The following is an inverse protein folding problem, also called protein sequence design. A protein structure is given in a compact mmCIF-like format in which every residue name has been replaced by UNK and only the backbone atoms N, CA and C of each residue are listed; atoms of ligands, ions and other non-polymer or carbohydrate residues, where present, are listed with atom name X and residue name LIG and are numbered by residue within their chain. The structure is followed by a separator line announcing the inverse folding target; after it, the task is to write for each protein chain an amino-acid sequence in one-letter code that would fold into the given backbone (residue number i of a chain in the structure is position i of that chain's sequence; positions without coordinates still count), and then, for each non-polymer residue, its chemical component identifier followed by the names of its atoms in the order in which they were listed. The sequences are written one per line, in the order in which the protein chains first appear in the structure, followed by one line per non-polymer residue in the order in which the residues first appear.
data_IF_352826591378
#
_entry.id   IF_352826591378
#
_cell.length_a   1.000
_cell.length_b   1.000
_cell.length_c   1.000
_cell.angle_alpha   90.00
_cell.angle_beta   90.00
_cell.angle_gamma   90.00
#
_symmetry.space_group_name_H-M   'P 1'
#
loop_
_entity.id
_entity.type
_entity.pdbx_description
1 polymer ?
#
# COMPACT_ATOMS: atom_id res chain seq x y z
N UNK A 1 2.83 -26.27 6.74
CA UNK A 1 1.97 -24.67 6.66
C UNK A 1 2.65 -24.37 4.89
N UNK A 2 1.77 -23.77 4.24
CA UNK A 2 1.84 -22.87 3.15
C UNK A 2 2.69 -22.12 3.29
N UNK A 3 3.88 -21.54 2.35
CA UNK A 3 4.11 -20.20 3.07
C UNK A 3 4.01 -19.30 1.80
N UNK A 4 2.98 -17.82 2.27
CA UNK A 4 2.28 -17.49 1.38
C UNK A 4 3.34 -16.19 1.16
N UNK A 5 2.92 -16.29 -0.13
CA UNK A 5 3.50 -15.16 -1.17
C UNK A 5 3.59 -13.82 -0.59
N UNK A 6 4.90 -12.96 -0.95
CA UNK A 6 5.02 -10.97 -0.51
C UNK A 6 3.48 -10.84 -0.76
N UNK A 7 2.89 -10.79 -1.97
CA UNK A 7 1.73 -10.24 -2.35
C UNK A 7 0.34 -10.94 -1.17
N UNK A 8 0.39 -12.11 -1.04
CA UNK A 8 -0.58 -12.57 -0.10
C UNK A 8 -0.34 -11.95 1.02
N UNK A 9 1.19 -11.89 1.38
CA UNK A 9 1.20 -11.25 3.06
C UNK A 9 0.72 -9.52 2.90
N UNK A 10 1.32 -9.42 2.11
CA UNK A 10 0.36 -7.82 2.14
C UNK A 10 -1.32 -7.74 1.64
N UNK A 11 -1.64 -8.31 1.00
CA UNK A 11 -3.47 -8.85 0.98
C UNK A 11 -3.92 -8.91 2.67
N UNK A 12 -3.28 -9.98 3.18
CA UNK A 12 -3.60 -9.73 4.38
C UNK A 12 -3.21 -8.90 5.81
N UNK A 13 -2.24 -8.27 5.08
CA UNK A 13 -2.44 -6.95 6.05
C UNK A 13 -3.00 -5.86 6.07
N UNK A 14 -3.25 -5.64 4.28
CA UNK A 14 -4.32 -4.96 4.32
C UNK A 14 -5.92 -5.23 4.60
N UNK A 15 -6.36 -6.27 4.76
CA UNK A 15 -7.72 -7.30 5.26
C UNK A 15 -7.19 -6.65 7.32
N UNK A 16 -6.56 -6.95 7.14
CA UNK A 16 -6.22 -6.89 8.92
C UNK A 16 -6.79 -5.37 9.64
N UNK A 17 -6.35 -4.26 8.29
CA UNK A 17 -6.48 -2.78 8.72
C UNK A 17 -7.71 -2.66 8.64
N UNK A 18 -8.52 -3.03 7.16
CA UNK A 18 -9.41 -1.82 6.48
C UNK A 18 -10.38 -3.10 6.01
N UNK A 19 -10.82 -4.20 6.57
CA UNK A 19 -12.01 -4.81 6.17
C UNK A 19 -13.47 -4.29 6.01
N UNK A 20 -13.47 -3.59 7.11
CA UNK A 20 -14.86 -2.72 7.86
C UNK A 20 -14.68 -1.40 6.72
N UNK A 21 -13.78 -1.00 5.82
CA UNK A 21 -13.92 0.12 5.39
C UNK A 21 -14.33 -0.07 3.28
N UNK A 22 -15.40 0.42 3.02
CA UNK A 22 -16.16 0.15 1.65
C UNK A 22 -15.05 1.05 1.12
N UNK A 23 -14.32 2.49 1.55
CA UNK A 23 -14.24 3.37 0.45
C UNK A 23 -12.49 2.96 0.18
N UNK A 24 -11.65 2.34 0.18
CA UNK A 24 -10.95 1.55 -0.12
C UNK A 24 -10.55 0.23 -0.54
N UNK A 25 -9.52 0.38 -1.56
CA UNK A 25 -9.46 -0.95 -2.31
C UNK A 25 -7.56 -1.26 -2.48
N UNK A 26 -7.64 -2.75 -2.58
CA UNK A 26 -6.14 -3.41 -3.20
C UNK A 26 -6.33 -3.54 -4.09
N UNK A 27 -5.33 -3.40 -5.24
CA UNK A 27 -4.94 -4.37 -6.53
C UNK A 27 -3.51 -4.78 -6.34
N UNK A 28 -2.88 -6.10 -6.30
CA UNK A 28 -1.83 -6.63 -6.19
C UNK A 28 -1.68 -7.45 -7.71
N UNK A 29 -1.02 -7.31 -8.40
CA UNK A 29 -0.09 -8.54 -9.92
C UNK A 29 1.20 -8.67 -9.35
N UNK A 30 2.04 -9.29 -10.43
CA UNK A 30 3.30 -9.21 -10.22
C UNK A 30 3.91 -8.05 -10.34
N UNK A 31 4.21 -6.95 -11.09
CA UNK A 31 4.50 -5.84 -11.05
C UNK A 31 4.47 -5.02 -10.15
N UNK A 32 3.17 -4.67 -9.38
CA UNK A 32 3.05 -3.63 -8.23
C UNK A 32 2.16 -4.15 -7.27
N UNK A 33 2.25 -3.47 -6.02
CA UNK A 33 0.75 -3.66 -4.91
C UNK A 33 0.30 -2.06 -5.25
N UNK A 34 -1.08 -2.01 -5.59
CA UNK A 34 -1.46 -0.66 -4.99
C UNK A 34 -2.81 -0.20 -4.32
N UNK A 35 -3.73 0.42 -3.22
CA UNK A 35 -4.21 0.71 -2.28
C UNK A 35 -4.24 2.16 -2.52
N UNK A 36 -5.89 2.20 -3.01
CA UNK A 36 -6.39 3.43 -2.90
C UNK A 36 -7.38 3.94 -2.21
N UNK A 37 -7.54 4.86 -1.56
CA UNK A 37 -9.06 5.74 -1.59
C UNK A 37 -9.58 5.80 -2.42
N UNK A 38 -10.93 5.15 -2.39
CA UNK A 38 -12.21 5.30 -3.13
C UNK A 38 -12.87 6.86 -2.70
N UNK A 39 -12.84 8.18 -3.74
CA UNK A 39 -13.37 9.00 -2.75
C UNK A 39 -13.98 9.35 -4.43
N UNK A 40 -15.28 9.58 -4.55
CA UNK A 40 -16.24 10.17 -5.43
C UNK A 40 -15.70 11.80 -6.06
N UNK A 41 -15.31 12.90 -4.90
CA UNK A 41 -15.68 13.53 -4.91
C UNK A 41 -14.15 14.56 -5.01
N UNK A 42 -12.79 13.38 -4.50
CA UNK A 42 -11.24 13.79 -5.00
C UNK A 42 -10.62 12.92 -5.62
N UNK A 43 -10.85 13.11 -6.71
CA UNK A 43 -9.73 12.16 -8.02
C UNK A 43 -7.80 12.44 -7.29
N UNK A 44 -7.68 13.22 -6.52
CA UNK A 44 -6.05 12.78 -6.11
C UNK A 44 -6.15 12.74 -4.49
N UNK A 45 -7.47 11.75 -4.13
CA UNK A 45 -7.40 10.86 -2.66
C UNK A 45 -6.15 10.14 -2.78
N UNK A 46 -5.62 9.77 -1.20
CA UNK A 46 -4.50 9.63 -0.24
C UNK A 46 -4.54 7.96 -1.42
N UNK A 47 -2.92 7.59 -1.32
CA UNK A 47 -3.11 6.27 -1.99
C UNK A 47 -1.57 5.79 -1.63
N UNK A 48 -0.98 4.55 -1.48
CA UNK A 48 0.14 3.68 -1.59
C UNK A 48 0.25 2.55 -2.24
N UNK A 49 1.25 2.90 -3.21
CA UNK A 49 1.80 2.21 -4.27
C UNK A 49 3.37 1.60 -4.08
N UNK A 50 3.20 -0.22 -4.21
CA UNK A 50 4.53 -0.63 -4.43
C UNK A 50 4.63 -1.26 -6.20
N UNK A 51 6.15 -0.43 -6.67
CA UNK A 51 6.02 -0.85 -7.48
C UNK A 51 7.28 -1.81 -7.47
N UNK A 52 7.28 -3.00 -8.00
CA UNK A 52 8.81 -3.67 -8.31
C UNK A 52 9.60 -3.69 -9.16
N UNK A 53 10.90 -3.63 -8.91
CA UNK A 53 11.63 -3.02 -9.55
C UNK A 53 13.25 -4.10 -9.72
N UNK A 54 13.56 -4.44 -10.91
CA UNK A 54 14.66 -5.26 -11.16
C UNK A 54 15.32 -5.74 -9.55
N UNK A 55 16.04 -4.18 -9.31
CA UNK A 55 16.81 -3.99 -8.22
C UNK A 55 16.35 -3.56 -6.71
N UNK A 56 15.03 -3.31 -6.66
CA UNK A 56 14.53 -2.83 -5.47
C UNK A 56 12.91 -2.61 -5.57
N UNK A 57 12.13 -2.54 -4.20
CA UNK A 57 10.65 -1.74 -4.26
C UNK A 57 10.81 -1.01 -4.59
N UNK A 58 10.23 0.02 -5.74
CA UNK A 58 9.91 1.41 -5.05
C UNK A 58 8.47 1.54 -4.46
N UNK A 59 8.59 2.62 -3.19
CA UNK A 59 6.80 2.10 -2.46
C UNK A 59 7.01 4.07 -2.55
N UNK A 60 5.75 4.53 -3.00
CA UNK A 60 5.24 5.62 -2.86
C UNK A 60 3.90 6.01 -1.77
N UNK A 61 4.16 6.60 -1.30
CA UNK A 61 2.75 7.45 -0.59
C UNK A 61 2.17 8.56 -1.06
N UNK A 62 1.17 8.86 -1.12
CA UNK A 62 0.14 9.72 -1.67
C UNK A 62 -0.63 10.08 -0.61
N UNK A 63 -0.43 11.46 0.21
CA UNK A 63 -1.37 11.67 0.79
C UNK A 63 -2.56 12.45 0.55
N UNK A 64 -2.35 12.78 -0.30
CA UNK A 64 -3.89 13.59 -1.43
C UNK A 64 -3.59 14.98 -1.61
N UNK A 65 -2.48 15.42 -1.19
CA UNK A 65 -2.55 16.97 -1.27
C UNK A 65 -1.20 17.30 -2.04
N UNK A 66 -0.10 17.26 -1.43
CA UNK A 66 1.49 18.10 -2.62
C UNK A 66 2.00 17.54 -2.89
N UNK A 67 2.99 16.70 -1.58
CA UNK A 67 3.96 15.60 -1.66
C UNK A 67 3.58 13.84 -1.93
N UNK A 68 4.53 13.56 -2.50
CA UNK A 68 4.66 11.91 -2.47
C UNK A 68 5.87 11.48 -1.17
N UNK A 69 5.91 10.90 -0.32
CA UNK A 69 6.91 10.12 0.26
C UNK A 69 7.31 9.01 -0.81
N UNK A 70 8.49 8.69 -1.15
CA UNK A 70 9.09 7.46 -1.71
C UNK A 70 10.49 6.92 -1.29
N UNK A 71 10.47 5.49 -0.80
CA UNK A 71 11.04 5.11 -0.14
C UNK A 71 11.38 3.96 -0.77
N UNK A 72 12.69 3.60 -1.06
CA UNK A 72 13.45 2.30 -1.88
C UNK A 72 13.60 1.38 -0.96
N UNK A 73 13.46 0.02 -1.05
CA UNK A 73 13.40 -0.94 0.01
C UNK A 73 14.07 -2.29 -1.09
N UNK A 74 15.07 -2.82 -0.87
CA UNK A 74 15.99 -3.63 -1.55
C UNK A 74 15.43 -5.21 -1.20
N UNK A 75 14.71 -5.17 -0.43
CA UNK A 75 14.49 -6.75 0.27
C UNK A 75 12.74 -6.54 0.91
N UNK A 76 11.79 -7.72 0.18
CA UNK A 76 10.59 -8.07 1.03
C UNK A 76 10.46 -6.98 2.18
N UNK A 77 11.39 -8.02 3.33
CA UNK A 77 11.24 -7.40 4.87
C UNK A 77 11.48 -5.90 4.60
N UNK A 78 11.93 -5.52 4.36
CA UNK A 78 11.76 -4.00 4.52
C UNK A 78 10.74 -2.95 4.11
N UNK A 79 10.53 -4.09 2.56
CA UNK A 79 8.94 -3.45 2.00
C UNK A 79 7.79 -3.62 2.80
N UNK A 80 7.81 -5.18 3.40
CA UNK A 80 6.64 -4.66 4.44
C UNK A 80 6.62 -3.96 5.35
N UNK A 81 7.90 -3.49 6.24
CA UNK A 81 7.85 -3.04 7.58
C UNK A 81 7.30 -1.69 7.15
N UNK A 82 8.02 -0.65 5.48
CA UNK A 82 7.45 0.36 4.83
C UNK A 82 5.88 0.77 4.56
N UNK A 83 5.62 -0.79 3.72
CA UNK A 83 3.72 -0.81 3.64
C UNK A 83 3.04 -0.60 5.22
N UNK A 84 3.30 -1.52 6.14
CA UNK A 84 2.76 -1.36 7.08
C UNK A 84 2.94 -0.16 7.66
N UNK A 85 3.59 1.09 7.74
CA UNK A 85 3.89 2.16 8.31
C UNK A 85 3.06 2.89 7.21
N UNK A 86 3.07 3.09 6.09
CA UNK A 86 2.47 3.60 5.18
C UNK A 86 0.55 3.06 5.63
N UNK A 87 0.48 2.01 5.42
CA UNK A 87 -0.95 1.94 5.56
C UNK A 87 -2.03 2.43 6.68
N UNK A 88 -0.55 2.17 8.15
CA UNK A 88 -1.19 3.21 9.53
C UNK A 88 -1.60 4.46 9.32
N UNK A 89 -0.53 4.93 7.94
CA UNK A 89 -0.74 6.21 7.79
C UNK A 89 -2.14 6.45 7.13
N UNK A 90 -3.00 5.56 5.69
CA UNK A 90 -3.84 5.67 5.27
C UNK A 90 -4.86 5.36 6.60
N UNK A 91 -4.88 4.72 7.63
CA UNK A 91 -5.89 4.42 8.75
C UNK A 91 -6.04 5.51 9.47
N UNK A 92 -5.40 6.89 9.82
CA UNK A 92 -5.32 7.92 10.31
C UNK A 92 -6.03 8.32 9.19
N UNK A 93 -6.09 8.70 7.85
CA UNK A 93 -7.15 9.71 7.16
C UNK A 93 -8.36 9.21 7.33
N UNK A 94 -8.40 7.79 7.32
CA UNK A 94 -9.88 6.68 7.26
C UNK A 94 -10.56 7.53 8.48
N UNK A 95 -10.13 7.52 9.66
CA UNK A 95 -10.66 7.84 11.00
C UNK A 95 -10.50 9.40 11.37
#
# INVERSE_FOLDING_TARGET
MQRFTFNQRVENLFKSYFSTYENISISANEEQIKIDLIDEKNLDSASLELKKLEQFHQITFWDGYSQAEVVEAFNERDSAKILKRFMKKLLKILN
#
